data_IF_414439356104
#
_entry.id   IF_414439356104
#
_cell.length_a   1.000
_cell.length_b   1.000
_cell.length_c   1.000
_cell.angle_alpha   90.00
_cell.angle_beta   90.00
_cell.angle_gamma   90.00
#
_symmetry.space_group_name_H-M   'P 1'
#
loop_
_entity.id
_entity.type
_entity.pdbx_description
1 polymer ?
#
# COMPACT_ATOMS: atom_id res chain seq x y z
N UNK A 1 52.32 -23.55 13.65
CA UNK A 1 52.27 -22.36 12.90
C UNK A 1 50.65 -21.91 13.32
N UNK A 2 50.76 -20.38 13.74
CA UNK A 2 49.93 -19.40 13.93
C UNK A 2 49.87 -18.58 13.08
N UNK A 3 48.61 -17.11 12.56
CA UNK A 3 48.78 -16.58 11.48
C UNK A 3 47.41 -16.54 10.53
N UNK A 4 46.70 -15.69 10.33
CA UNK A 4 46.04 -14.55 11.08
C UNK A 4 44.65 -14.34 9.93
N UNK A 5 43.64 -14.50 10.89
CA UNK A 5 43.03 -12.59 10.71
C UNK A 5 42.40 -12.72 9.79
N UNK A 6 40.86 -12.16 10.43
CA UNK A 6 39.99 -10.85 9.58
C UNK A 6 39.83 -10.65 8.22
N UNK A 7 38.76 -11.02 7.85
CA UNK A 7 38.19 -10.67 6.51
C UNK A 7 36.75 -9.64 7.29
N UNK A 8 36.94 -8.76 7.55
CA UNK A 8 35.65 -7.33 7.76
C UNK A 8 34.32 -8.02 7.09
N UNK A 9 33.94 -7.82 7.81
CA UNK A 9 32.32 -8.00 7.27
C UNK A 9 31.92 -6.56 7.49
N UNK A 10 31.98 -5.89 5.94
CA UNK A 10 31.29 -4.50 5.78
C UNK A 10 30.41 -4.58 6.12
N UNK A 11 29.96 -4.56 7.49
CA UNK A 11 28.41 -3.52 7.85
C UNK A 11 28.27 -2.49 6.91
N UNK A 12 27.22 -2.74 5.89
CA UNK A 12 26.50 -1.74 4.61
C UNK A 12 25.98 -1.02 5.65
N UNK A 13 26.44 -0.04 5.83
CA UNK A 13 25.07 1.27 6.50
C UNK A 13 24.04 1.13 5.67
N UNK A 14 22.95 0.21 6.32
CA UNK A 14 21.61 -0.10 5.86
C UNK A 14 21.08 1.72 5.66
N UNK A 15 20.79 2.40 4.33
CA UNK A 15 20.02 3.80 4.46
C UNK A 15 19.51 4.35 6.01
N UNK A 16 19.56 4.61 6.42
CA UNK A 16 19.12 5.11 7.66
C UNK A 16 17.50 5.62 6.85
N UNK A 17 16.63 5.15 7.38
CA UNK A 17 15.58 4.88 6.53
C UNK A 17 14.80 6.80 6.97
N UNK A 18 14.21 7.09 5.77
CA UNK A 18 13.22 8.55 5.65
C UNK A 18 12.81 8.67 7.44
N UNK A 19 13.18 9.06 8.23
CA UNK A 19 12.38 9.51 9.31
C UNK A 19 11.38 9.99 9.40
N UNK A 20 9.74 9.07 9.52
CA UNK A 20 8.79 9.82 9.54
C UNK A 20 9.13 10.68 10.95
N UNK A 21 8.25 12.24 10.38
CA UNK A 21 8.55 13.30 11.13
C UNK A 21 7.10 13.59 11.62
N UNK A 22 7.27 13.81 13.25
CA UNK A 22 6.00 14.23 13.93
C UNK A 22 5.82 15.37 14.14
N UNK A 23 4.96 16.06 14.76
CA UNK A 23 4.88 17.62 14.80
C UNK A 23 5.62 17.69 16.04
N UNK A 24 5.50 17.09 17.43
CA UNK A 24 6.38 17.60 18.33
C UNK A 24 7.65 16.96 18.93
N UNK A 25 8.34 17.30 19.87
CA UNK A 25 9.49 15.77 20.09
C UNK A 25 9.06 14.73 21.10
N UNK A 26 7.71 15.30 21.79
CA UNK A 26 7.29 14.15 22.37
C UNK A 26 6.79 13.39 21.59
N UNK A 27 5.85 13.14 20.55
CA UNK A 27 5.08 12.28 19.69
C UNK A 27 6.29 11.69 19.32
N UNK A 28 7.62 12.48 18.41
CA UNK A 28 8.50 11.96 18.01
C UNK A 28 9.36 10.60 18.71
N UNK A 29 9.26 10.97 20.29
CA UNK A 29 10.11 10.34 20.60
C UNK A 29 8.91 8.75 20.96
N UNK A 30 7.63 9.09 21.15
CA UNK A 30 6.42 7.83 21.46
C UNK A 30 6.58 6.94 20.55
N UNK A 31 6.61 7.62 19.01
CA UNK A 31 6.84 6.86 17.99
C UNK A 31 8.42 5.67 17.82
N UNK A 32 9.58 6.17 18.23
CA UNK A 32 10.45 5.72 18.29
C UNK A 32 10.62 4.33 19.12
N UNK A 33 9.84 4.91 20.13
CA UNK A 33 10.13 4.04 21.63
C UNK A 33 8.76 2.27 21.41
N UNK A 34 7.62 3.42 21.13
CA UNK A 34 7.34 2.66 19.94
C UNK A 34 7.27 1.26 19.26
N UNK A 35 8.19 1.41 17.95
CA UNK A 35 8.62 1.08 17.11
C UNK A 35 9.82 -0.09 17.73
N UNK A 36 10.46 0.54 18.91
CA UNK A 36 11.97 0.13 19.71
C UNK A 36 10.99 -1.84 20.60
N UNK A 37 9.81 -0.84 21.13
CA UNK A 37 9.25 -2.13 22.02
C UNK A 37 8.53 -3.26 21.18
N UNK A 38 7.97 -2.78 20.13
CA UNK A 38 7.53 -3.95 18.91
C UNK A 38 8.47 -4.51 18.74
N UNK A 39 9.49 -4.48 18.18
CA UNK A 39 10.60 -5.19 17.69
C UNK A 39 10.99 -5.93 18.52
N UNK A 40 10.86 -5.32 20.12
CA UNK A 40 11.48 -6.54 20.92
C UNK A 40 10.17 -7.36 21.30
N UNK A 41 9.44 -7.73 20.77
CA UNK A 41 7.89 -8.46 21.10
C UNK A 41 7.16 -8.29 22.09
N UNK A 42 7.35 -7.01 22.45
CA UNK A 42 6.48 -6.67 23.54
C UNK A 42 4.85 -6.21 23.82
N UNK A 43 4.06 -6.99 23.00
CA UNK A 43 2.56 -6.54 22.59
C UNK A 43 2.22 -5.55 23.06
N UNK A 44 1.97 -5.73 24.84
CA UNK A 44 1.04 -5.01 25.49
C UNK A 44 1.67 -3.75 25.59
N UNK A 45 2.97 -3.47 25.92
CA UNK A 45 3.56 -2.23 25.98
C UNK A 45 3.30 -1.64 24.47
N UNK A 46 3.74 -2.28 23.45
CA UNK A 46 3.74 -1.41 22.28
C UNK A 46 2.23 -0.95 22.00
N UNK A 47 1.12 -1.84 22.40
CA UNK A 47 -0.05 -1.73 21.95
C UNK A 47 -0.44 -0.28 23.08
N UNK A 48 0.32 0.10 24.19
CA UNK A 48 -0.08 0.96 25.50
C UNK A 48 0.70 2.24 24.75
N UNK A 49 1.73 2.18 24.27
CA UNK A 49 2.37 3.35 23.19
C UNK A 49 1.66 3.84 22.36
N UNK A 50 0.84 2.67 21.44
CA UNK A 50 0.21 2.95 20.30
C UNK A 50 -1.12 3.95 20.42
N UNK A 51 -1.56 3.33 21.14
CA UNK A 51 -2.84 4.08 21.63
C UNK A 51 -2.60 6.01 22.55
N UNK A 52 -1.28 5.90 23.00
CA UNK A 52 -0.89 7.27 23.56
C UNK A 52 -0.62 8.15 22.42
N UNK A 53 0.41 7.89 21.46
CA UNK A 53 0.62 8.36 20.18
C UNK A 53 -0.71 8.35 19.38
N UNK A 54 -1.80 7.95 18.96
CA UNK A 54 -2.97 7.85 18.38
C UNK A 54 -3.52 9.46 18.83
N UNK A 55 -3.61 9.38 20.30
CA UNK A 55 -4.40 10.19 21.10
C UNK A 55 -3.87 11.40 21.33
N UNK A 56 -2.64 11.32 20.83
CA UNK A 56 -1.66 12.40 21.23
C UNK A 56 -2.01 13.20 19.43
N UNK A 57 -1.75 12.21 18.66
CA UNK A 57 -1.93 12.87 17.15
C UNK A 57 -3.14 13.34 17.20
N UNK A 58 -3.85 13.25 17.71
CA UNK A 58 -5.77 13.34 17.87
C UNK A 58 -5.57 14.43 18.28
N UNK A 59 -4.97 15.22 19.24
CA UNK A 59 -4.53 16.31 19.78
C UNK A 59 -4.07 17.37 19.02
N UNK A 60 -3.70 16.87 17.70
CA UNK A 60 -2.56 17.97 17.20
C UNK A 60 -3.67 18.80 15.62
N UNK A 61 -3.18 19.75 15.63
CA UNK A 61 -3.62 20.74 14.59
C UNK A 61 -3.22 20.12 13.12
N UNK A 62 -4.65 19.87 12.24
CA UNK A 62 -5.43 19.10 11.00
C UNK A 62 -4.17 19.19 9.72
N UNK A 63 -3.18 19.86 10.15
CA UNK A 63 -2.17 20.34 9.06
C UNK A 63 -0.87 19.68 9.79
N UNK A 64 -0.72 19.44 10.74
CA UNK A 64 0.12 18.67 11.43
C UNK A 64 -0.06 17.42 11.17
N UNK A 65 -1.23 16.84 11.49
CA UNK A 65 -1.80 15.33 11.05
C UNK A 65 -1.60 14.75 10.04
N UNK A 66 -2.03 15.82 8.95
CA UNK A 66 -1.73 15.70 7.62
C UNK A 66 -0.63 15.40 7.01
N UNK A 67 0.17 16.41 7.34
CA UNK A 67 2.06 16.38 6.88
C UNK A 67 2.45 14.92 7.52
N UNK A 68 2.51 14.63 8.81
CA UNK A 68 2.34 12.97 9.40
C UNK A 68 2.11 12.40 8.79
N UNK A 69 0.68 11.61 7.75
CA UNK A 69 0.17 10.94 6.60
C UNK A 69 0.37 10.76 5.50
N UNK A 70 1.27 11.85 5.26
CA UNK A 70 1.88 12.13 3.84
C UNK A 70 2.86 11.47 3.79
N UNK A 71 4.57 11.79 5.27
CA UNK A 71 5.75 11.08 5.40
C UNK A 71 5.52 9.64 5.52
N UNK A 72 4.27 9.75 6.16
CA UNK A 72 3.93 7.65 6.82
C UNK A 72 4.03 7.12 5.33
N UNK A 73 2.80 7.34 4.48
CA UNK A 73 2.21 6.93 3.06
C UNK A 73 3.71 6.94 2.25
N UNK A 74 3.86 7.81 1.72
CA UNK A 74 5.29 8.21 1.36
C UNK A 74 6.12 7.30 1.18
N UNK A 75 6.73 6.42 2.72
CA UNK A 75 7.48 6.36 2.99
C UNK A 75 7.39 4.91 2.75
N UNK A 76 5.95 4.19 3.30
CA UNK A 76 5.78 3.06 3.04
C UNK A 76 5.03 2.38 2.08
N UNK A 77 4.51 3.34 0.99
CA UNK A 77 4.04 2.91 -0.29
C UNK A 77 4.84 3.39 -1.25
N UNK A 78 5.81 3.64 -0.99
CA UNK A 78 7.19 3.88 -2.10
C UNK A 78 7.32 2.70 -3.39
N UNK A 79 7.24 1.51 -2.88
CA UNK A 79 7.88 0.24 -3.46
C UNK A 79 6.09 -0.56 -3.80
N UNK A 80 5.00 -0.01 -3.64
CA UNK A 80 4.14 -0.65 -4.13
C UNK A 80 2.36 -1.39 -3.27
N UNK A 81 1.97 -2.14 -3.18
CA UNK A 81 0.89 -2.53 -2.84
C UNK A 81 1.82 -2.60 -1.20
N UNK A 82 0.62 -2.46 0.15
CA UNK A 82 1.41 -2.82 1.28
C UNK A 82 0.81 -4.27 1.49
N UNK A 83 1.49 -4.95 1.56
CA UNK A 83 1.20 -6.67 2.34
C UNK A 83 1.19 -6.93 3.27
N UNK A 84 0.28 -7.74 3.77
CA UNK A 84 0.03 -7.61 5.56
C UNK A 84 0.71 -9.05 6.27
N UNK A 85 0.96 -10.06 5.05
CA UNK A 85 1.32 -11.23 5.68
C UNK A 85 3.08 -12.47 5.35
N UNK A 86 3.78 -11.03 4.99
CA UNK A 86 5.21 -11.67 5.16
C UNK A 86 5.72 -11.63 6.10
N UNK A 87 7.19 -12.17 6.06
CA UNK A 87 7.87 -12.08 7.58
C UNK A 87 9.08 -10.52 7.67
N UNK A 88 9.08 -10.24 6.32
CA UNK A 88 9.55 -8.92 5.93
C UNK A 88 8.77 -7.93 6.66
N UNK A 89 7.66 -7.81 6.60
CA UNK A 89 6.21 -6.72 7.15
C UNK A 89 6.40 -6.92 8.22
N UNK A 90 6.78 -8.24 8.68
CA UNK A 90 6.61 -7.91 10.13
C UNK A 90 8.49 -8.20 11.22
N UNK A 91 9.07 -7.84 10.28
CA UNK A 91 10.64 -7.12 10.61
C UNK A 91 9.97 -5.54 10.12
N UNK A 92 9.99 -5.13 9.39
CA UNK A 92 9.63 -3.83 8.96
C UNK A 92 9.93 -2.57 10.16
N UNK A 93 10.73 -1.60 10.00
CA UNK A 93 11.52 -0.56 11.07
C UNK A 93 9.69 0.23 11.26
N UNK A 94 9.09 0.46 9.97
CA UNK A 94 8.14 0.84 10.21
C UNK A 94 6.95 0.38 9.41
N UNK A 95 5.95 0.50 9.79
CA UNK A 95 4.89 -0.71 10.04
C UNK A 95 3.33 0.54 10.44
N UNK A 96 2.28 0.13 9.65
CA UNK A 96 1.20 0.78 9.84
C UNK A 96 0.11 -0.29 10.71
N UNK A 97 -0.35 -0.06 11.58
CA UNK A 97 -1.59 -0.90 12.47
C UNK A 97 -2.39 -0.46 12.47
N UNK A 98 -3.54 -1.25 12.30
CA UNK A 98 -4.62 -1.50 12.40
C UNK A 98 -5.42 -0.30 12.93
N UNK A 99 -5.45 0.10 14.26
CA UNK A 99 -5.76 1.22 14.77
C UNK A 99 -5.17 2.69 13.95
N UNK A 100 -4.04 2.33 14.25
CA UNK A 100 -3.32 3.82 13.70
C UNK A 100 -4.17 3.82 12.72
N UNK A 101 -4.02 3.37 11.72
CA UNK A 101 -4.67 2.79 10.08
C UNK A 101 -6.39 4.01 10.33
N UNK A 102 -7.10 3.14 11.44
CA UNK A 102 -8.53 3.70 11.09
C UNK A 102 -8.79 5.19 11.98
N UNK A 103 -8.05 5.19 12.95
CA UNK A 103 -8.05 6.48 13.56
C UNK A 103 -7.39 7.93 13.33
N UNK A 104 -5.97 7.18 12.31
CA UNK A 104 -5.29 8.65 12.01
C UNK A 104 -4.88 8.79 10.74
N UNK A 105 -5.04 7.51 9.63
CA UNK A 105 -4.89 7.78 8.31
C UNK A 105 -6.12 7.56 7.62
N UNK A 106 -7.19 6.69 7.58
CA UNK A 106 -8.32 6.75 7.36
C UNK A 106 -9.03 8.13 6.88
N UNK A 107 -9.20 8.74 8.24
CA UNK A 107 -9.70 10.26 7.85
C UNK A 107 -9.34 11.37 7.19
N UNK A 108 -8.13 11.40 7.11
CA UNK A 108 -7.06 12.33 5.95
C UNK A 108 -7.32 11.75 5.16
N UNK A 109 -7.04 10.26 4.17
CA UNK A 109 -7.43 9.59 3.19
C UNK A 109 -8.74 10.06 2.36
N UNK A 110 -10.16 9.82 3.55
CA UNK A 110 -10.89 9.98 3.26
C UNK A 110 -11.47 11.61 2.25
N UNK A 111 -10.78 12.78 3.46
CA UNK A 111 -10.89 13.64 3.10
C UNK A 111 -9.76 14.20 2.04
N UNK A 112 -8.49 13.38 1.55
CA UNK A 112 -8.22 13.70 0.61
C UNK A 112 -8.76 13.58 -1.11
N UNK A 113 -9.34 12.08 -0.50
CA UNK A 113 -9.92 11.61 -1.69
C UNK A 113 -11.43 12.21 -2.29
N UNK A 114 -11.89 12.82 -1.21
CA UNK A 114 -12.64 13.37 -1.37
C UNK A 114 -12.70 14.96 -2.16
N UNK A 115 -11.61 15.48 -2.21
CA UNK A 115 -10.73 16.51 -3.00
C UNK A 115 -10.51 15.97 -3.82
N UNK A 116 -10.65 14.89 -4.35
CA UNK A 116 -9.96 14.42 -5.60
C UNK A 116 -8.31 14.81 -5.69
N UNK A 117 -7.73 13.94 -4.73
CA UNK A 117 -6.43 14.31 -4.41
C UNK A 117 -5.82 12.61 -5.28
N UNK A 118 -4.85 12.68 -6.34
CA UNK A 118 -4.85 11.74 -7.35
C UNK A 118 -3.75 10.64 -6.60
N UNK A 119 -2.63 11.17 -5.82
CA UNK A 119 -1.95 10.81 -4.92
C UNK A 119 -2.81 9.90 -3.68
N UNK A 120 -3.46 10.28 -3.04
CA UNK A 120 -4.04 10.19 -1.75
C UNK A 120 -5.30 8.96 -2.34
N UNK A 121 -5.81 8.98 -3.41
CA UNK A 121 -6.72 7.95 -4.40
C UNK A 121 -5.82 6.91 -4.78
N UNK A 122 -4.14 6.74 -4.90
CA UNK A 122 -3.36 6.06 -5.23
C UNK A 122 -2.86 5.08 -3.94
N UNK A 123 -2.87 5.86 -2.80
CA UNK A 123 -2.77 5.15 -1.54
C UNK A 123 -3.81 4.00 -0.70
N UNK A 124 -5.08 5.11 -1.13
CA UNK A 124 -6.23 4.37 -0.45
C UNK A 124 -6.26 2.91 -1.38
N UNK A 125 -5.73 2.93 -2.58
CA UNK A 125 -5.71 1.70 -3.24
C UNK A 125 -4.60 0.96 -2.47
N UNK A 126 -3.48 1.30 -2.27
CA UNK A 126 -2.13 0.52 -2.39
C UNK A 126 -2.30 -0.06 -0.49
N UNK A 127 -3.50 0.11 0.09
CA UNK A 127 -3.86 -0.02 1.33
C UNK A 127 -4.57 -0.82 1.97
N UNK A 128 -5.39 -1.24 0.32
CA UNK A 128 -6.61 -2.02 0.00
C UNK A 128 -6.68 -3.56 1.37
N UNK A 129 -5.72 -4.05 1.88
CA UNK A 129 -5.60 -4.67 2.64
C UNK A 129 -6.29 -4.44 4.26
N UNK A 130 -6.39 -3.43 4.34
CA UNK A 130 -7.14 -2.69 5.68
C UNK A 130 -8.46 -2.38 5.77
N UNK A 131 -8.79 -2.20 3.99
CA UNK A 131 -10.04 -1.98 3.70
C UNK A 131 -11.15 -3.63 3.29
N UNK A 132 -9.86 -4.70 3.22
CA UNK A 132 -10.85 -6.28 2.98
C UNK A 132 -11.38 -6.55 4.16
N UNK A 133 -10.22 -6.19 5.14
CA UNK A 133 -10.50 -6.94 6.29
C UNK A 133 -11.23 -6.13 7.58
N UNK A 134 -11.68 -4.80 7.40
CA UNK A 134 -12.48 -3.99 8.13
C UNK A 134 -13.63 -3.28 6.99
N UNK A 135 -14.98 -3.81 7.04
CA UNK A 135 -15.93 -2.86 6.22
C UNK A 135 -16.16 -1.87 6.52
N UNK A 136 -16.24 -1.18 7.70
CA UNK A 136 -16.35 0.12 8.59
C UNK A 136 -15.40 0.88 7.90
N UNK A 137 -14.07 0.53 7.84
CA UNK A 137 -13.07 1.40 6.81
C UNK A 137 -13.34 1.17 5.43
N UNK A 138 -13.88 0.66 4.41
CA UNK A 138 -13.97 0.40 3.34
C UNK A 138 -15.42 1.25 3.06
N UNK A 139 -16.60 1.13 3.73
CA UNK A 139 -17.40 2.23 3.93
C UNK A 139 -17.42 3.60 3.78
N UNK A 140 -16.43 3.91 4.61
CA UNK A 140 -16.03 5.69 5.04
C UNK A 140 -15.51 5.84 3.92
N UNK A 141 -14.28 5.28 3.41
CA UNK A 141 -13.92 5.80 2.32
C UNK A 141 -14.51 5.82 0.52
N UNK A 142 -15.51 4.54 0.58
CA UNK A 142 -16.47 4.29 -0.93
C UNK A 142 -17.26 5.29 -0.28
N UNK A 143 -17.92 6.09 0.56
CA UNK A 143 -18.94 7.29 0.92
C UNK A 143 -18.25 8.70 0.33
N UNK A 144 -17.08 8.59 1.27
CA UNK A 144 -15.68 9.83 0.74
C UNK A 144 -15.78 10.23 -0.38
N UNK A 145 -15.99 8.89 -1.16
CA UNK A 145 -15.60 9.30 -2.94
C UNK A 145 -16.81 9.70 -3.79
N UNK A 146 -17.91 9.13 -3.22
CA UNK A 146 -19.47 9.29 -3.56
C UNK A 146 -20.08 7.90 -4.21
N UNK A 147 -19.25 7.03 -3.17
CA UNK A 147 -19.48 5.46 -4.30
C UNK A 147 -20.41 4.87 -3.49
N UNK A 148 -21.24 3.28 -3.80
CA UNK A 148 -22.00 2.70 -3.03
C UNK A 148 -21.47 2.04 -1.68
N UNK A 149 -21.91 1.96 -0.57
CA UNK A 149 -20.60 1.74 0.90
C UNK A 149 -19.79 -0.14 -0.08
N UNK A 150 -20.78 -1.09 -0.79
CA UNK A 150 -20.13 -2.46 -0.62
C UNK A 150 -19.28 -2.28 -2.54
N UNK A 151 -19.32 -1.15 -3.34
CA UNK A 151 -18.27 -0.62 -4.13
C UNK A 151 -16.45 -0.69 -3.65
N UNK A 152 -16.04 -1.05 -2.67
CA UNK A 152 -14.81 -0.94 -2.48
C UNK A 152 -13.66 -1.58 -3.46
N UNK A 153 -12.97 -1.12 -4.85
CA UNK A 153 -12.89 -1.50 -5.72
C UNK A 153 -11.29 -1.13 -5.89
N UNK A 154 -10.12 -1.73 -5.65
CA UNK A 154 -8.93 -1.17 -6.02
C UNK A 154 -8.55 -0.60 -6.88
N UNK A 155 -9.10 -1.61 -7.97
CA UNK A 155 -8.55 -1.32 -9.48
C UNK A 155 -9.21 0.18 -9.78
N UNK A 156 -10.25 0.30 -9.68
CA UNK A 156 -11.29 1.58 -9.55
C UNK A 156 -10.55 3.28 -9.23
N UNK A 157 -10.04 2.97 -8.24
CA UNK A 157 -9.25 3.71 -7.29
C UNK A 157 -8.22 4.30 -7.98
N UNK A 158 -7.30 3.21 -8.46
CA UNK A 158 -6.01 3.31 -9.30
C UNK A 158 -6.46 4.31 -10.49
N UNK A 159 -7.33 3.60 -11.46
CA UNK A 159 -7.89 4.48 -12.48
C UNK A 159 -8.60 5.83 -12.55
N UNK A 160 -9.08 6.00 -11.22
CA UNK A 160 -9.61 7.15 -10.70
C UNK A 160 -8.77 8.18 -10.40
N UNK A 161 -7.32 7.81 -9.90
CA UNK A 161 -6.05 8.28 -9.52
C UNK A 161 -5.32 8.68 -10.76
N UNK A 162 -5.44 8.35 -11.79
CA UNK A 162 -4.30 7.85 -12.81
C UNK A 162 -5.07 8.88 -14.19
N UNK A 163 -6.71 9.05 -13.67
CA UNK A 163 -7.59 10.02 -14.91
C UNK A 163 -7.23 11.42 -14.18
N UNK A 164 -6.99 11.46 -13.03
CA UNK A 164 -6.92 12.84 -12.33
C UNK A 164 -5.50 13.20 -12.59
N UNK A 165 -4.06 12.23 -11.93
CA UNK A 165 -2.80 12.62 -12.74
C UNK A 165 -2.30 11.20 -13.27
N UNK A 166 -2.01 11.23 -14.84
CA UNK A 166 -1.21 10.24 -14.98
C UNK A 166 0.08 10.03 -14.49
N UNK A 167 0.42 9.18 -14.31
CA UNK A 167 2.16 8.62 -13.48
C UNK A 167 2.05 7.20 -13.55
N UNK A 168 3.53 7.34 -13.86
CA UNK A 168 3.94 5.60 -14.71
C UNK A 168 3.74 5.25 -13.31
N UNK A 169 3.98 5.55 -11.61
CA UNK A 169 3.99 4.37 -10.73
C UNK A 169 2.20 3.97 -10.72
N UNK A 170 1.18 5.08 -10.66
CA UNK A 170 -0.19 4.04 -10.81
C UNK A 170 -0.27 3.38 -11.85
N UNK A 171 0.29 4.03 -13.30
CA UNK A 171 -0.05 2.98 -13.89
C UNK A 171 0.50 1.30 -13.97
N UNK A 172 1.79 1.45 -13.63
CA UNK A 172 2.56 0.12 -12.86
C UNK A 172 1.58 -0.54 -11.65
N UNK A 173 1.05 -0.07 -11.07
CA UNK A 173 0.00 -0.75 -9.64
C UNK A 173 -1.02 -1.24 -10.73
N UNK A 174 -1.94 -0.03 -11.79
CA UNK A 174 -3.25 -0.79 -12.23
C UNK A 174 -2.75 -2.08 -13.12
N UNK A 175 -1.69 -2.14 -13.65
CA UNK A 175 -1.05 -3.54 -14.36
C UNK A 175 -0.68 -4.67 -13.49
N UNK A 176 -0.13 -4.44 -12.41
CA UNK A 176 -0.01 -5.24 -11.38
C UNK A 176 -1.27 -5.70 -10.75
N UNK A 177 -1.97 -5.23 -10.75
CA UNK A 177 -3.70 -5.36 -9.69
C UNK A 177 -4.35 -5.99 -11.23
N UNK A 178 -4.61 -5.75 -12.46
CA UNK A 178 -4.83 -6.37 -13.13
C UNK A 178 -4.19 -7.82 -13.74
N UNK A 179 -3.12 -7.94 -13.77
CA UNK A 179 -2.08 -9.20 -13.98
C UNK A 179 -2.75 -9.88 -12.46
N UNK A 180 -2.97 -9.33 -11.60
CA UNK A 180 -3.26 -10.65 -10.65
C UNK A 180 -4.50 -10.90 -11.01
N UNK A 181 -5.42 -10.42 -10.88
CA UNK A 181 -6.88 -10.97 -11.74
C UNK A 181 -6.78 -11.84 -12.65
N UNK A 182 -5.98 -11.49 -13.71
CA UNK A 182 -5.84 -12.26 -14.77
C UNK A 182 -4.97 -13.83 -14.64
N UNK A 183 -3.98 -13.46 -13.78
CA UNK A 183 -3.32 -14.84 -13.11
C UNK A 183 -4.55 -15.37 -12.24
N UNK A 184 -5.23 -15.02 -11.20
CA UNK A 184 -6.27 -15.34 -10.55
C UNK A 184 -7.84 -16.32 -11.52
N UNK A 185 -7.92 -15.57 -12.52
CA UNK A 185 -8.91 -15.96 -13.95
C UNK A 185 -8.32 -17.17 -14.22
N UNK A 186 -6.94 -17.26 -14.35
CA UNK A 186 -6.52 -18.72 -15.32
C UNK A 186 -5.77 -19.12 -14.01
N UNK A 187 -6.38 -19.35 -13.33
CA UNK A 187 -6.17 -20.28 -11.85
C UNK A 187 -6.57 -21.58 -11.99
N UNK A 188 -6.41 -22.82 -11.93
CA UNK A 188 -6.50 -24.58 -12.52
C UNK A 188 -7.77 -24.88 -12.04
N UNK A 189 -8.82 -25.14 -12.65
CA UNK A 189 -8.68 -26.92 -13.18
C UNK A 189 -9.51 -26.55 -14.60
N UNK A 190 -8.64 -27.69 -15.33
CA UNK A 190 -8.78 -26.84 -17.11
C UNK A 190 -9.56 -27.60 -17.48
N UNK A 191 -10.80 -26.93 -18.00
CA UNK A 191 -10.91 -25.61 -18.82
C UNK A 191 -11.78 -24.53 -19.24
N UNK A 192 -11.98 -24.48 -17.75
CA UNK A 192 -13.18 -23.14 -17.57
C UNK A 192 -12.33 -22.06 -16.90
N UNK A 193 -11.92 -21.11 -17.30
CA UNK A 193 -11.90 -19.46 -16.73
C UNK A 193 -12.42 -19.45 -15.34
N UNK A 194 -12.44 -19.05 -14.39
CA UNK A 194 -12.98 -18.17 -13.00
C UNK A 194 -13.99 -17.40 -13.47
N UNK A 195 -13.84 -16.87 -14.66
CA UNK A 195 -14.79 -15.77 -15.01
C UNK A 195 -15.40 -16.25 -17.13
N UNK A 196 -16.09 -15.59 -17.34
CA UNK A 196 -16.50 -15.46 -18.51
C UNK A 196 -15.52 -15.16 -19.58
N UNK A 197 -15.31 -16.39 -20.94
CA UNK A 197 -13.95 -15.18 -21.60
C UNK A 197 -14.63 -14.25 -22.25
N UNK A 198 -15.88 -13.71 -22.34
CA UNK A 198 -15.84 -12.31 -22.96
C UNK A 198 -15.50 -11.26 -22.11
N UNK A 199 -15.16 -11.43 -20.31
CA UNK A 199 -14.73 -10.80 -19.26
C UNK A 199 -13.10 -10.71 -19.11
N UNK A 200 -12.81 -12.21 -19.60
CA UNK A 200 -11.17 -12.66 -19.71
C UNK A 200 -10.68 -11.63 -20.79
N UNK A 201 -11.55 -11.72 -21.97
CA UNK A 201 -10.86 -11.01 -23.06
C UNK A 201 -10.75 -9.41 -22.91
N UNK A 202 -12.01 -8.96 -22.33
CA UNK A 202 -11.99 -7.53 -22.04
C UNK A 202 -10.59 -7.13 -20.92
N UNK A 203 -10.44 -7.93 -20.02
CA UNK A 203 -9.52 -7.55 -18.97
C UNK A 203 -8.21 -7.94 -19.45
N UNK A 204 -7.85 -8.75 -20.44
CA UNK A 204 -6.42 -9.43 -21.68
C UNK A 204 -6.61 -7.69 -22.65
N UNK A 205 -7.51 -7.46 -23.17
CA UNK A 205 -7.77 -6.42 -24.16
C UNK A 205 -7.34 -4.81 -22.82
N UNK A 206 -7.50 -4.48 -21.87
CA UNK A 206 -8.05 -3.56 -21.54
C UNK A 206 -6.38 -3.38 -20.73
N UNK A 207 -5.47 -4.39 -20.68
CA UNK A 207 -4.44 -4.82 -19.74
C UNK A 207 -3.06 -4.58 -20.92
N UNK A 208 -3.68 -4.71 -21.97
CA UNK A 208 -2.43 -4.62 -23.46
C UNK A 208 -2.75 -3.30 -23.70
N UNK A 209 -3.73 -2.30 -23.70
CA UNK A 209 -4.13 -1.28 -24.49
C UNK A 209 -3.26 -0.25 -23.25
N UNK A 210 -3.27 -0.31 -21.90
CA UNK A 210 -2.46 0.37 -20.67
C UNK A 210 -0.52 -0.01 -21.10
N UNK A 211 -0.66 -1.43 -21.43
CA UNK A 211 1.03 -1.71 -21.85
C UNK A 211 1.55 -1.16 -22.75
N UNK A 212 0.53 -0.91 -23.72
CA UNK A 212 1.22 -0.16 -24.63
C UNK A 212 1.12 1.63 -24.76
N UNK A 213 1.02 2.24 -23.18
CA UNK A 213 1.15 3.84 -22.84
C UNK A 213 2.54 3.37 -22.39
N UNK A 214 3.26 2.57 -22.47
CA UNK A 214 4.59 2.60 -21.54
C UNK A 214 5.61 2.21 -22.59
N UNK A 215 6.85 3.10 -22.28
CA UNK A 215 7.89 3.38 -22.97
C UNK A 215 8.65 1.64 -22.95
N UNK A 216 8.74 1.13 -21.83
CA UNK A 216 9.48 -0.18 -21.85
C UNK A 216 8.08 -1.60 -21.27
N UNK A 217 7.92 -2.60 -22.14
CA UNK A 217 6.82 -3.75 -22.02
C UNK A 217 7.14 -4.87 -21.70
N UNK A 218 8.74 -5.08 -21.17
CA UNK A 218 9.88 -6.34 -21.62
C UNK A 218 9.06 -6.68 -20.77
N UNK A 219 9.06 -6.55 -19.05
CA UNK A 219 8.54 -7.48 -18.22
C UNK A 219 7.22 -8.34 -18.45
N UNK A 220 6.27 -7.63 -19.09
CA UNK A 220 4.81 -7.78 -18.92
C UNK A 220 4.63 -8.58 -20.35
N UNK A 221 5.52 -8.88 -21.19
CA UNK A 221 5.27 -9.29 -22.53
C UNK A 221 4.96 -11.03 -22.51
N UNK A 222 5.55 -11.48 -21.94
CA UNK A 222 5.65 -13.05 -21.48
C UNK A 222 4.15 -13.43 -20.97
N UNK A 223 3.65 -12.94 -19.79
CA UNK A 223 2.64 -13.05 -19.11
C UNK A 223 1.52 -12.46 -20.60
N UNK A 224 1.38 -11.52 -20.97
CA UNK A 224 0.43 -10.57 -22.15
C UNK A 224 0.34 -12.07 -23.00
N UNK A 225 1.01 -12.40 -23.75
CA UNK A 225 1.15 -13.32 -24.30
C UNK A 225 0.56 -14.92 -23.73
N UNK A 226 0.96 -15.23 -22.56
CA UNK A 226 0.17 -16.54 -22.01
C UNK A 226 -1.52 -15.96 -21.87
N UNK A 227 -1.70 -14.96 -21.58
CA UNK A 227 -3.50 -15.05 -21.43
C UNK A 227 -3.98 -14.61 -22.79
N UNK A 228 -3.34 -14.15 -23.71
CA UNK A 228 -3.41 -13.92 -24.70
C UNK A 228 -3.75 -15.55 -25.80
N UNK A 229 -2.94 -16.55 -25.46
CA UNK A 229 -3.65 -17.76 -26.21
C UNK A 229 -4.48 -18.89 -25.20
N UNK A 230 -4.53 -18.25 -24.10
CA UNK A 230 -6.30 -18.78 -22.92
C UNK A 230 -7.59 -18.07 -24.05
N UNK A 231 -7.31 -17.05 -24.60
CA UNK A 231 -8.50 -16.50 -24.67
C UNK A 231 -9.03 -16.17 -26.00
#
# INVERSE_FOLDING_TARGET
>A
MAYAQDGDEQQTDKPQGSAVRLPTPRLQSLWQEYNRVRLAGSKKASNRLLLELIAGLRAEDEAHVEAFVHDLCSTLLASGFLANNGEEVSNAPLRLQHPLFREVVLPVLARKCQQKDALYLRWAAQLQQFFYSDWACAETLVRAIGGAPSSYDTLHLLERSYALQASEATLQLILEERARRLDYFSHEYPPTLLCTVELFRQEVAAFRDLLAERADSSQWSARLKGWEGMS
#
